data_IF_692297613579
#
_entry.id   IF_692297613579
#
_cell.length_a   1.000
_cell.length_b   1.000
_cell.length_c   1.000
_cell.angle_alpha   90.00
_cell.angle_beta   90.00
_cell.angle_gamma   90.00
#
_symmetry.space_group_name_H-M   'P 1'
#
loop_
_entity.id
_entity.type
_entity.pdbx_description
1 polymer ?
#
# COMPACT_ATOMS: atom_id res chain seq x y z
N UNK A 1 9.38 5.60 -17.68
CA UNK A 1 9.79 6.05 -15.92
C UNK A 1 9.13 7.76 -15.73
N UNK A 2 8.48 8.39 -14.99
CA UNK A 2 8.03 9.78 -14.63
C UNK A 2 9.25 10.56 -13.86
N UNK A 3 9.68 9.23 -12.73
CA UNK A 3 11.27 10.61 -11.96
C UNK A 3 11.55 8.66 -11.29
N UNK A 4 12.79 9.61 -10.72
CA UNK A 4 13.83 8.74 -9.90
C UNK A 4 13.16 7.59 -9.05
N UNK A 5 11.42 7.95 -8.59
CA UNK A 5 11.03 6.99 -7.37
C UNK A 5 9.50 6.29 -8.11
N UNK A 6 9.18 6.99 -9.36
CA UNK A 6 7.86 6.89 -10.06
C UNK A 6 8.12 6.53 -11.43
N UNK A 7 6.96 5.51 -11.43
CA UNK A 7 7.38 4.84 -12.63
C UNK A 7 5.58 4.53 -13.43
N UNK A 8 5.52 5.07 -14.55
CA UNK A 8 4.13 4.89 -14.95
C UNK A 8 4.61 3.19 -16.11
N UNK A 9 4.19 2.39 -15.93
CA UNK A 9 3.98 0.74 -16.42
C UNK A 9 3.15 0.50 -17.11
N UNK A 10 2.77 -0.74 -18.01
CA UNK A 10 2.04 -1.76 -18.52
C UNK A 10 1.40 -2.79 -17.44
N UNK A 11 0.11 -2.86 -17.55
CA UNK A 11 -0.19 -4.09 -16.54
C UNK A 11 -0.12 -5.03 -17.43
N UNK A 12 0.17 -5.30 -18.39
CA UNK A 12 1.05 -6.68 -19.41
C UNK A 12 2.54 -6.54 -18.70
N UNK A 13 3.52 -5.92 -17.93
CA UNK A 13 4.65 -5.65 -17.92
C UNK A 13 4.77 -6.99 -17.09
N UNK A 14 5.83 -7.86 -17.55
CA UNK A 14 5.93 -8.95 -16.41
C UNK A 14 6.94 -8.71 -15.22
N UNK A 15 6.61 -9.60 -14.21
CA UNK A 15 7.34 -9.29 -13.06
C UNK A 15 8.87 -8.96 -13.08
N UNK A 16 9.42 -10.29 -13.49
CA UNK A 16 10.88 -10.55 -13.49
C UNK A 16 11.35 -9.18 -14.10
N UNK A 17 10.87 -8.31 -15.84
CA UNK A 17 10.88 -7.42 -16.25
C UNK A 17 11.42 -6.11 -15.01
N UNK A 18 9.76 -5.94 -14.71
CA UNK A 18 9.55 -4.80 -13.39
C UNK A 18 10.43 -4.91 -12.33
N UNK A 19 10.81 -6.07 -12.13
CA UNK A 19 12.11 -6.17 -11.10
C UNK A 19 13.39 -5.70 -11.36
N UNK A 20 13.75 -6.06 -12.73
CA UNK A 20 14.94 -6.24 -13.00
C UNK A 20 15.18 -4.52 -13.72
N UNK A 21 14.33 -4.11 -14.48
CA UNK A 21 14.55 -2.42 -15.21
C UNK A 21 14.44 -1.39 -13.86
N UNK A 22 13.15 -1.85 -13.27
CA UNK A 22 13.03 -0.43 -12.15
C UNK A 22 13.49 -1.28 -10.83
N UNK A 23 14.03 -1.72 -10.20
CA UNK A 23 15.09 -2.47 -9.13
C UNK A 23 14.26 -2.69 -8.32
N UNK A 24 12.28 -3.27 -8.55
CA UNK A 24 11.61 -3.94 -7.63
C UNK A 24 11.61 -5.25 -6.92
N UNK A 25 11.16 -5.14 -5.66
CA UNK A 25 10.75 -6.91 -5.09
C UNK A 25 9.68 -7.15 -5.15
N UNK A 26 8.91 -7.45 -6.50
CA UNK A 26 7.43 -8.00 -6.33
C UNK A 26 8.51 -9.29 -6.40
N UNK A 27 6.75 -10.21 -5.39
CA UNK A 27 7.03 -11.83 -5.47
C UNK A 27 6.53 -12.33 -6.85
N UNK A 28 7.08 -13.21 -7.35
CA UNK A 28 7.48 -13.90 -8.63
C UNK A 28 6.33 -15.50 -8.07
N UNK A 29 5.61 -16.02 -8.72
CA UNK A 29 4.70 -17.02 -8.40
C UNK A 29 4.23 -17.70 -9.80
N UNK A 30 3.52 -18.57 -9.74
CA UNK A 30 3.06 -19.61 -10.38
C UNK A 30 1.67 -18.83 -11.17
N UNK A 31 0.92 -18.41 -10.14
CA UNK A 31 -0.55 -17.96 -10.21
C UNK A 31 -0.77 -16.57 -11.01
N UNK A 32 0.73 -15.63 -11.08
CA UNK A 32 0.57 -15.05 -11.91
C UNK A 32 1.71 -14.45 -12.98
N UNK A 33 1.65 -13.90 -13.99
CA UNK A 33 3.48 -13.38 -14.26
C UNK A 33 4.05 -12.04 -14.45
N UNK A 34 2.74 -11.47 -14.53
CA UNK A 34 2.33 -9.63 -14.84
C UNK A 34 1.89 -8.98 -13.78
N UNK A 35 2.39 -7.66 -13.74
CA UNK A 35 1.65 -7.09 -12.77
C UNK A 35 0.75 -6.91 -12.41
N UNK A 36 -0.13 -6.89 -13.90
CA UNK A 36 -1.61 -6.86 -13.66
C UNK A 36 -2.60 -7.65 -12.63
N UNK A 37 -1.96 -8.88 -13.21
CA UNK A 37 -2.08 -10.39 -12.54
C UNK A 37 -1.92 -10.36 -11.01
N UNK A 38 -0.79 -9.89 -10.46
CA UNK A 38 -0.20 -10.09 -9.44
C UNK A 38 -1.22 -8.76 -8.17
N UNK A 39 -1.40 -7.80 -8.88
CA UNK A 39 -2.47 -6.71 -8.22
C UNK A 39 -3.82 -7.01 -8.18
N UNK A 40 -4.48 -7.94 -9.13
CA UNK A 40 -5.81 -8.83 -9.17
C UNK A 40 -5.93 -9.52 -7.94
N UNK A 41 -4.55 -10.60 -8.26
CA UNK A 41 -4.40 -11.43 -7.23
C UNK A 41 -4.19 -10.39 -5.30
N UNK A 42 -3.95 -9.50 -5.00
CA UNK A 42 -3.84 -8.64 -4.53
C UNK A 42 -5.37 -8.23 -3.92
N UNK A 43 -6.13 -7.58 -4.44
CA UNK A 43 -7.33 -7.43 -4.59
C UNK A 43 -8.06 -8.15 -4.37
N UNK A 44 -7.85 -9.32 -4.91
CA UNK A 44 -9.48 -9.99 -4.80
C UNK A 44 -10.73 -9.23 -5.68
N UNK A 45 -10.29 -8.63 -6.69
CA UNK A 45 -11.71 -7.79 -7.21
C UNK A 45 -10.94 -6.65 -7.96
N UNK A 46 -11.84 -7.14 -9.21
CA UNK A 46 -12.20 -5.84 -10.72
C UNK A 46 -11.79 -4.25 -9.87
N UNK A 47 -10.44 -3.76 -9.95
CA UNK A 47 -10.11 -2.24 -9.32
C UNK A 47 -11.16 -1.48 -10.30
N UNK A 48 -11.20 -0.18 -9.69
CA UNK A 48 -11.52 1.45 -10.33
C UNK A 48 -10.15 1.60 -10.98
N UNK A 49 -10.12 2.46 -11.83
CA UNK A 49 -9.20 3.73 -12.03
C UNK A 49 -9.35 4.71 -10.57
N UNK A 50 -7.94 5.08 -10.58
CA UNK A 50 -7.33 5.85 -9.02
C UNK A 50 -7.45 5.05 -7.65
N UNK A 51 -7.92 3.48 -8.34
CA UNK A 51 -7.74 2.68 -6.75
C UNK A 51 -6.27 2.66 -6.69
N UNK A 52 -6.30 2.52 -5.36
CA UNK A 52 -4.69 2.19 -4.58
C UNK A 52 -4.19 1.30 -3.65
N UNK A 53 -3.54 0.97 -3.43
CA UNK A 53 -2.71 -0.61 -3.27
C UNK A 53 -1.37 0.04 -2.71
N UNK A 54 -0.99 -0.25 -0.94
CA UNK A 54 0.37 -0.22 -0.97
C UNK A 54 0.73 -1.62 -0.64
N UNK A 55 1.98 -2.57 -0.98
CA UNK A 55 2.65 -3.38 -1.12
C UNK A 55 4.05 -3.23 -1.32
N UNK A 56 4.94 -3.83 0.20
CA UNK A 56 6.07 -4.15 0.42
C UNK A 56 7.25 -2.48 -0.11
N UNK A 57 6.76 -1.74 0.60
CA UNK A 57 6.94 -0.01 0.56
C UNK A 57 6.89 0.46 -1.04
N UNK A 58 5.83 -0.09 -2.11
CA UNK A 58 4.93 0.37 -2.91
C UNK A 58 4.38 0.70 -2.82
N UNK A 59 3.81 2.18 -3.27
CA UNK A 59 2.42 2.73 -3.41
C UNK A 59 1.98 2.15 -5.00
N UNK A 60 1.03 1.43 -5.18
CA UNK A 60 0.52 0.80 -6.48
C UNK A 60 -1.02 1.83 -6.34
N UNK A 61 -1.04 2.23 -7.98
CA UNK A 61 -2.08 3.18 -7.89
C UNK A 61 -2.56 2.53 -9.60
N UNK A 62 -3.64 1.90 -9.92
CA UNK A 62 -4.27 1.70 -11.12
C UNK A 62 -4.80 3.02 -11.95
N UNK A 63 -3.95 3.40 -12.95
CA UNK A 63 -4.12 4.96 -13.29
C UNK A 63 -5.44 4.37 -15.04
N UNK A 64 -5.14 3.40 -15.13
CA UNK A 64 -5.92 3.29 -16.56
C UNK A 64 -6.69 1.49 -16.56
N UNK A 65 -7.78 1.51 -16.52
CA UNK A 65 -8.60 0.56 -17.11
C UNK A 65 -8.72 0.40 -18.97
N UNK A 66 -9.08 -1.08 -19.20
CA UNK A 66 -9.24 -1.33 -20.78
C UNK A 66 -10.16 -2.28 -20.56
N UNK A 67 -11.74 -2.10 -20.29
CA UNK A 67 -12.44 -3.33 -19.78
C UNK A 67 -12.09 -3.49 -18.60
N UNK A 68 -11.82 -5.36 -18.84
CA UNK A 68 -11.39 -5.82 -17.33
C UNK A 68 -9.85 -5.85 -17.12
N UNK A 69 -9.71 -5.38 -18.34
CA UNK A 69 -7.86 -5.53 -18.08
C UNK A 69 -7.18 -4.20 -17.48
N UNK A 70 -5.97 -4.10 -16.86
CA UNK A 70 -5.48 -3.17 -15.84
C UNK A 70 -4.41 -2.81 -16.90
N UNK A 71 -4.57 -1.22 -17.20
CA UNK A 71 -4.02 -1.38 -18.74
C UNK A 71 -2.87 -0.43 -18.04
N UNK A 72 -2.89 0.98 -17.52
CA UNK A 72 -1.89 1.58 -16.80
C UNK A 72 -1.72 1.54 -15.14
N UNK A 73 -0.38 1.63 -14.77
CA UNK A 73 -0.05 1.38 -13.22
C UNK A 73 0.76 2.46 -13.14
N UNK A 74 0.71 2.98 -12.08
CA UNK A 74 1.91 3.89 -11.59
C UNK A 74 2.16 3.67 -10.32
N UNK A 75 3.25 3.20 -9.92
CA UNK A 75 4.01 2.56 -9.04
C UNK A 75 4.76 3.66 -7.99
N UNK A 76 4.89 4.09 -6.95
CA UNK A 76 5.38 4.79 -6.08
C UNK A 76 6.53 3.96 -5.09
N UNK A 77 8.01 4.09 -5.23
CA UNK A 77 8.42 3.31 -3.96
C UNK A 77 8.52 4.25 -2.96
N UNK A 78 7.85 3.73 -1.72
CA UNK A 78 7.70 4.56 -0.25
C UNK A 78 9.16 4.61 0.21
N UNK A 79 10.03 5.23 0.24
CA UNK A 79 11.23 4.98 1.18
C UNK A 79 10.30 4.85 2.14
N UNK A 80 11.03 3.93 2.93
CA UNK A 80 10.08 3.66 4.58
C UNK A 80 11.03 4.39 5.33
N UNK A 81 10.66 5.73 5.79
CA UNK A 81 11.18 6.52 6.95
C UNK A 81 10.53 5.68 8.27
N UNK A 82 11.78 5.17 8.89
CA UNK A 82 11.41 3.86 9.87
C UNK A 82 11.36 4.92 10.82
N UNK A 83 9.74 4.87 11.20
CA UNK A 83 9.42 5.66 12.33
C UNK A 83 9.09 4.46 13.62
N UNK A 84 10.23 4.93 14.12
CA UNK A 84 10.32 4.02 15.48
C UNK A 84 9.25 4.72 16.22
N UNK A 85 8.51 3.78 16.20
CA UNK A 85 7.16 3.26 17.15
C UNK A 85 7.35 2.95 18.44
N UNK A 86 8.46 4.04 18.99
CA UNK A 86 8.30 4.20 20.51
C UNK A 86 6.65 4.35 21.04
N UNK A 87 7.04 3.46 22.36
CA UNK A 87 6.25 3.52 23.44
C UNK A 87 4.43 3.08 22.48
N UNK A 88 3.92 2.23 23.27
CA UNK A 88 3.75 1.62 24.74
C UNK A 88 3.16 0.10 25.05
N UNK A 89 4.38 -0.32 25.93
CA UNK A 89 3.36 -1.68 26.51
C UNK A 89 2.81 -0.70 28.18
N UNK A 90 2.12 -1.78 28.32
CA UNK A 90 1.95 -1.21 30.38
C UNK A 90 1.08 -0.24 30.32
N UNK A 91 0.08 -0.21 31.43
CA UNK A 91 -0.75 -1.50 32.23
C UNK A 91 -2.31 -0.88 32.48
N UNK A 92 -3.22 -1.62 33.32
CA UNK A 92 -4.09 -1.03 34.23
C UNK A 92 -3.76 -0.12 35.06
N UNK A 93 -4.56 1.11 35.27
CA UNK A 93 -5.41 0.90 36.88
C UNK A 93 -6.45 2.17 36.41
N UNK A 94 -7.94 1.90 37.13
CA UNK A 94 -9.19 2.57 37.37
C UNK A 94 -8.78 3.40 38.03
N UNK A 95 -10.36 3.82 38.94
CA UNK A 95 -10.84 5.28 38.50
C UNK A 95 -10.56 6.68 39.91
N UNK A 96 -10.13 7.82 39.13
CA UNK A 96 -10.17 8.92 39.86
C UNK A 96 -11.09 10.34 39.79
N UNK A 97 -12.40 10.62 40.18
CA UNK A 97 -12.93 11.82 40.16
C UNK A 97 -14.17 11.06 40.88
N UNK A 98 -15.05 12.09 41.68
CA UNK A 98 -15.18 13.14 41.66
C UNK A 98 -15.34 13.68 43.47
N UNK A 99 -14.76 14.50 43.99
CA UNK A 99 -15.44 15.25 45.14
C UNK A 99 -15.55 16.23 44.62
N UNK A 100 -17.28 15.92 45.23
CA UNK A 100 -18.50 17.30 44.74
C UNK A 100 -18.10 17.88 46.53
N UNK A 101 -17.80 18.81 46.65
CA UNK A 101 -17.67 19.72 47.73
C UNK A 101 -18.93 20.72 47.69
N UNK A 102 -20.02 20.55 47.86
CA UNK A 102 -21.41 21.47 47.53
C UNK A 102 -21.29 21.96 49.42
N UNK A 103 -21.35 23.38 48.94
CA UNK A 103 -21.52 24.57 50.05
C UNK A 103 -23.28 24.59 50.46
N UNK A 104 -23.90 24.24 51.29
CA UNK A 104 -24.90 25.54 52.35
C UNK A 104 -24.24 25.69 53.25
N UNK A 105 -24.80 26.86 53.88
CA UNK A 105 -24.95 27.16 55.21
C UNK A 105 -26.66 27.77 54.52
#
# INVERSE_FOLDING_TARGET
MINEHTFQIDGSMRIEEANEEMGLSLPEGDDYETVAGLILSLLGHIPKPNEKLRYRGLKIVITEMKGLKIEKILLTREQQTATIQRVRHETEEEPKGKTTKDQKA
#
